data_IF_339253338383
#
_entry.id   IF_339253338383
#
_cell.length_a   1.000
_cell.length_b   1.000
_cell.length_c   1.000
_cell.angle_alpha   90.00
_cell.angle_beta   90.00
_cell.angle_gamma   90.00
#
_symmetry.space_group_name_H-M   'P 1'
#
loop_
_entity.id
_entity.type
_entity.pdbx_description
1 polymer ?
#
# COMPACT_ATOMS: atom_id res chain seq x y z
N UNK A 1 58.17 -78.95 11.03
CA UNK A 1 57.14 -78.69 11.76
C UNK A 1 56.93 -77.26 11.02
N UNK A 2 55.86 -76.60 11.48
CA UNK A 2 55.19 -76.03 10.37
C UNK A 2 55.30 -73.95 10.48
N UNK A 3 55.54 -72.71 9.66
CA UNK A 3 55.43 -71.96 9.94
C UNK A 3 54.68 -70.96 10.93
N UNK A 4 55.25 -70.74 12.57
CA UNK A 4 54.37 -70.03 13.50
C UNK A 4 53.81 -68.97 12.56
N UNK A 5 52.49 -68.35 12.32
CA UNK A 5 51.87 -67.63 11.63
C UNK A 5 52.24 -66.07 12.56
N UNK A 6 52.17 -65.20 12.65
CA UNK A 6 51.68 -63.91 13.06
C UNK A 6 50.19 -63.91 13.48
N UNK A 7 50.33 -63.36 14.81
CA UNK A 7 48.54 -63.61 15.17
C UNK A 7 48.24 -62.50 14.43
N UNK A 8 47.14 -62.37 14.09
CA UNK A 8 46.00 -61.15 13.26
C UNK A 8 46.12 -59.85 14.75
N UNK A 9 46.39 -58.58 14.00
CA UNK A 9 46.52 -57.66 14.53
C UNK A 9 44.96 -57.35 14.91
N UNK A 10 44.25 -57.14 16.21
CA UNK A 10 43.22 -56.81 17.12
C UNK A 10 43.01 -55.41 16.17
N UNK A 11 41.72 -56.07 15.11
CA UNK A 11 41.32 -54.00 14.21
C UNK A 11 40.31 -54.13 15.56
N UNK A 12 40.67 -52.76 16.16
CA UNK A 12 39.42 -52.28 16.89
C UNK A 12 38.49 -52.12 16.03
N UNK A 13 37.21 -53.23 15.87
CA UNK A 13 35.95 -53.09 15.70
C UNK A 13 35.79 -51.39 16.22
N UNK A 14 35.77 -50.49 15.33
CA UNK A 14 34.96 -49.11 15.85
C UNK A 14 33.27 -49.54 16.05
N UNK A 15 33.26 -49.85 17.80
CA UNK A 15 31.26 -50.26 18.22
C UNK A 15 30.91 -48.90 17.50
N UNK A 16 30.41 -49.05 16.57
CA UNK A 16 28.96 -47.74 16.35
C UNK A 16 28.08 -48.24 17.16
N UNK A 17 27.93 -46.70 18.34
CA UNK A 17 27.17 -46.71 18.73
C UNK A 17 25.80 -46.42 18.39
N UNK A 18 24.41 -47.28 19.09
CA UNK A 18 23.25 -47.54 17.71
C UNK A 18 22.71 -46.16 18.30
N UNK A 19 22.40 -45.29 17.39
CA UNK A 19 22.44 -43.80 17.38
C UNK A 19 20.51 -44.14 18.24
N UNK A 20 20.22 -43.58 19.41
CA UNK A 20 18.67 -43.98 20.08
C UNK A 20 18.06 -42.85 19.34
N UNK A 21 17.11 -43.57 19.14
CA UNK A 21 16.08 -42.77 18.26
C UNK A 21 16.26 -41.22 19.11
N UNK A 22 15.97 -40.86 18.10
CA UNK A 22 16.01 -38.87 18.78
C UNK A 22 14.67 -38.25 19.15
N UNK A 23 14.07 -37.88 19.92
CA UNK A 23 13.03 -37.37 19.98
C UNK A 23 12.22 -36.48 19.23
N UNK A 24 10.70 -36.64 18.74
CA UNK A 24 10.64 -36.09 17.32
C UNK A 24 11.10 -33.90 17.33
N UNK A 25 10.65 -33.67 18.77
CA UNK A 25 10.69 -32.43 19.21
C UNK A 25 12.32 -32.23 18.74
N UNK A 26 13.20 -32.53 19.54
CA UNK A 26 14.78 -32.41 19.59
C UNK A 26 14.86 -32.85 18.13
N UNK A 27 14.65 -33.63 17.26
CA UNK A 27 15.12 -33.28 15.76
C UNK A 27 14.27 -31.85 15.44
N UNK A 28 13.05 -31.77 15.41
CA UNK A 28 12.71 -30.56 15.05
C UNK A 28 13.43 -29.39 15.62
N UNK A 29 13.94 -29.19 16.42
CA UNK A 29 14.75 -28.15 17.07
C UNK A 29 16.43 -28.13 16.30
N UNK A 30 16.81 -29.08 16.04
CA UNK A 30 17.81 -29.32 15.43
C UNK A 30 17.84 -28.94 13.76
N UNK A 31 16.72 -29.30 13.09
CA UNK A 31 16.61 -28.59 12.29
C UNK A 31 16.40 -27.15 11.90
N UNK A 32 15.55 -26.96 12.38
CA UNK A 32 15.76 -25.29 12.86
C UNK A 32 16.75 -24.56 13.07
N UNK A 33 17.44 -24.91 14.09
CA UNK A 33 18.61 -24.28 14.08
C UNK A 33 20.10 -24.39 12.65
N UNK A 34 19.52 -25.32 11.97
CA UNK A 34 20.43 -25.62 10.77
C UNK A 34 20.01 -24.40 9.62
N UNK A 35 18.84 -24.24 9.54
CA UNK A 35 17.70 -23.84 9.24
C UNK A 35 18.23 -22.32 8.99
N UNK A 36 18.76 -22.17 10.05
CA UNK A 36 18.79 -20.06 11.02
C UNK A 36 19.96 -20.38 10.61
N UNK A 37 20.95 -21.15 10.87
CA UNK A 37 22.45 -20.81 10.30
C UNK A 37 22.76 -20.78 8.77
N UNK A 38 21.28 -21.59 7.96
CA UNK A 38 22.11 -21.46 6.90
C UNK A 38 21.75 -20.04 5.88
N UNK A 39 21.02 -19.77 6.64
CA UNK A 39 19.95 -18.17 6.40
C UNK A 39 20.54 -17.10 6.98
N UNK A 40 21.73 -16.91 8.01
CA UNK A 40 22.45 -16.10 8.64
C UNK A 40 23.68 -16.16 7.60
N UNK A 41 24.32 -17.76 6.83
CA UNK A 41 25.42 -17.65 6.02
C UNK A 41 25.24 -17.60 4.70
N UNK A 42 23.89 -17.24 4.31
CA UNK A 42 23.15 -16.71 2.46
C UNK A 42 23.52 -15.93 2.73
N UNK A 43 24.74 -15.49 2.14
CA UNK A 43 25.41 -13.98 1.19
C UNK A 43 24.19 -14.18 0.37
N UNK A 44 23.08 -13.61 0.04
CA UNK A 44 22.15 -13.26 -1.00
C UNK A 44 22.59 -12.47 -2.33
N UNK A 45 23.57 -13.37 -3.51
CA UNK A 45 24.69 -12.78 -4.29
C UNK A 45 23.32 -12.36 -5.41
N UNK A 46 22.70 -11.17 -5.00
CA UNK A 46 21.54 -10.56 -6.04
C UNK A 46 22.22 -10.01 -7.41
N UNK A 47 21.87 -9.66 -8.78
CA UNK A 47 22.24 -8.79 -9.48
C UNK A 47 23.02 -7.79 -9.01
N UNK A 48 22.87 -6.86 -7.66
CA UNK A 48 23.81 -6.09 -7.25
C UNK A 48 24.68 -5.66 -6.24
N UNK A 49 25.68 -6.74 -7.11
CA UNK A 49 26.87 -6.42 -6.21
C UNK A 49 28.18 -5.77 -6.64
N UNK A 50 27.98 -4.74 -5.69
CA UNK A 50 29.29 -3.61 -6.29
C UNK A 50 30.19 -3.98 -5.73
N UNK A 51 30.94 -3.39 -6.98
CA UNK A 51 32.51 -3.76 -6.32
C UNK A 51 33.26 -2.50 -5.38
N UNK A 52 33.46 -2.25 -3.90
CA UNK A 52 33.64 -1.27 -3.80
C UNK A 52 34.98 -0.04 -4.00
N UNK A 53 36.16 -1.32 -4.39
CA UNK A 53 36.58 -0.03 -5.86
C UNK A 53 36.31 0.24 -6.67
N UNK A 54 35.03 0.22 -7.29
CA UNK A 54 34.69 1.37 -8.31
C UNK A 54 33.28 2.44 -7.70
N UNK A 55 33.38 1.61 -6.59
CA UNK A 55 32.62 3.19 -5.99
C UNK A 55 33.37 4.50 -5.89
N UNK A 56 32.53 5.53 -6.56
CA UNK A 56 33.08 6.95 -6.40
C UNK A 56 32.29 7.48 -5.37
N UNK A 57 33.02 7.78 -4.45
CA UNK A 57 32.33 8.70 -3.38
C UNK A 57 32.35 9.78 -3.65
N UNK A 58 30.61 10.21 -4.18
CA UNK A 58 30.57 11.66 -4.03
C UNK A 58 30.52 12.03 -2.51
N UNK A 59 30.91 13.80 -2.89
CA UNK A 59 30.86 14.13 -1.55
C UNK A 59 29.72 15.08 -1.66
N UNK A 60 29.76 15.22 -0.07
CA UNK A 60 28.12 15.99 0.03
C UNK A 60 27.62 17.15 -0.49
N UNK A 61 26.63 17.33 -0.15
CA UNK A 61 26.40 18.56 -1.10
C UNK A 61 27.03 19.80 -0.60
N UNK A 62 27.94 21.12 -1.31
CA UNK A 62 28.19 21.95 -0.61
C UNK A 62 27.22 23.01 0.22
N UNK A 63 25.94 22.92 0.15
CA UNK A 63 25.27 23.24 1.55
C UNK A 63 24.53 22.46 2.33
N UNK A 64 25.31 21.13 2.57
CA UNK A 64 25.25 20.23 3.98
C UNK A 64 25.96 20.87 4.75
N UNK A 65 25.14 21.88 5.44
CA UNK A 65 25.42 22.01 7.12
C UNK A 65 24.99 21.01 8.49
N UNK A 66 26.13 20.01 8.45
CA UNK A 66 26.09 19.86 10.37
C UNK A 66 25.72 20.28 11.26
N UNK A 67 24.41 20.50 12.18
CA UNK A 67 24.59 21.21 12.94
C UNK A 67 25.19 20.93 13.64
N UNK A 68 26.69 22.00 14.24
CA UNK A 68 27.45 21.53 14.90
C UNK A 68 27.29 22.28 15.96
N UNK A 69 26.32 23.08 16.47
CA UNK A 69 25.55 23.94 17.61
C UNK A 69 24.67 22.82 18.50
N UNK A 70 25.19 22.68 19.72
CA UNK A 70 24.26 22.40 20.98
C UNK A 70 23.12 23.51 20.92
N UNK A 71 21.99 23.55 20.64
CA UNK A 71 20.60 24.02 20.77
C UNK A 71 20.46 24.52 22.07
N UNK A 72 20.46 26.12 22.33
CA UNK A 72 20.03 26.05 24.08
C UNK A 72 18.36 26.32 23.77
N UNK A 73 18.06 25.46 24.75
CA UNK A 73 16.53 25.10 25.00
C UNK A 73 15.40 26.30 24.78
N UNK A 74 15.88 27.27 25.15
CA UNK A 74 15.17 28.71 24.59
C UNK A 74 15.33 28.89 22.97
N UNK A 75 16.55 29.28 22.25
CA UNK A 75 16.22 28.78 21.07
C UNK A 75 15.49 27.59 20.14
N UNK A 76 15.63 26.71 21.51
CA UNK A 76 14.63 25.68 20.48
C UNK A 76 13.00 26.12 20.22
N UNK A 77 12.80 26.26 21.54
CA UNK A 77 11.29 27.23 21.91
C UNK A 77 10.93 28.11 20.83
N UNK A 78 12.07 29.16 20.71
CA UNK A 78 11.56 30.13 19.87
C UNK A 78 11.58 29.62 18.54
N UNK A 79 12.81 28.44 18.11
CA UNK A 79 12.57 28.48 16.92
C UNK A 79 11.27 27.26 16.33
N UNK A 80 10.85 26.90 17.10
CA UNK A 80 9.25 26.08 17.20
C UNK A 80 8.22 27.05 17.18
N UNK A 81 7.75 28.11 18.19
CA UNK A 81 7.30 29.00 17.80
C UNK A 81 7.15 29.82 16.81
N UNK A 82 8.54 30.10 16.16
CA UNK A 82 8.47 30.37 14.50
C UNK A 82 8.11 29.86 13.25
N UNK A 83 8.26 28.41 13.31
CA UNK A 83 7.90 27.30 12.71
C UNK A 83 6.21 27.28 12.64
N UNK A 84 5.67 27.01 13.81
CA UNK A 84 4.13 27.20 13.66
C UNK A 84 3.72 28.17 12.87
N UNK A 85 4.62 29.40 13.43
CA UNK A 85 3.47 31.01 12.75
C UNK A 85 3.89 30.51 11.16
N UNK A 86 4.96 30.37 10.83
CA UNK A 86 5.58 30.49 9.34
C UNK A 86 5.21 29.18 8.85
N UNK A 87 4.80 28.17 9.24
CA UNK A 87 4.64 26.75 8.68
C UNK A 87 2.98 26.41 7.41
N UNK A 88 3.23 26.88 6.40
CA UNK A 88 2.11 26.50 5.51
C UNK A 88 1.69 25.35 5.55
N UNK A 89 2.45 24.16 5.80
CA UNK A 89 1.36 23.17 5.91
C UNK A 89 0.84 22.45 6.96
N UNK A 90 1.13 23.27 8.30
CA UNK A 90 -0.13 23.30 9.37
C UNK A 90 -1.39 23.75 8.82
N UNK A 91 -1.17 25.05 8.04
CA UNK A 91 -2.42 25.61 7.57
C UNK A 91 -2.89 24.97 6.21
N UNK A 92 -2.38 24.03 5.76
CA UNK A 92 -2.89 23.30 4.37
C UNK A 92 -4.57 22.72 4.60
N UNK A 93 -4.52 21.83 5.62
CA UNK A 93 -6.22 21.44 5.79
C UNK A 93 -7.06 22.70 6.29
N UNK A 94 -7.12 23.58 6.15
CA UNK A 94 -7.97 24.94 6.43
C UNK A 94 -8.29 25.02 5.30
N UNK A 95 -9.58 25.69 5.48
CA UNK A 95 -10.42 26.30 4.21
C UNK A 95 -9.94 27.36 4.83
N UNK A 96 -10.06 27.96 3.29
CA UNK A 96 -9.68 29.60 3.04
C UNK A 96 -10.32 30.37 3.87
N UNK A 97 -11.40 30.67 4.83
CA UNK A 97 -11.51 31.55 5.41
C UNK A 97 -11.51 31.23 6.95
N UNK A 98 -10.72 30.26 7.17
CA UNK A 98 -10.35 30.07 8.03
C UNK A 98 -8.41 30.09 8.52
N UNK A 99 -7.86 30.97 7.31
CA UNK A 99 -6.81 30.64 7.03
C UNK A 99 -6.59 32.17 6.51
N UNK A 100 -7.08 32.91 5.93
CA UNK A 100 -7.14 34.73 5.79
C UNK A 100 -8.72 35.21 6.44
N UNK A 101 -8.67 36.30 6.57
CA UNK A 101 -9.67 37.29 7.54
C UNK A 101 -10.63 37.60 5.49
N UNK A 102 -9.91 37.72 4.49
CA UNK A 102 -10.37 38.14 3.36
C UNK A 102 -10.11 37.38 1.86
N UNK A 103 -11.01 37.22 1.10
CA UNK A 103 -10.29 36.70 -0.34
C UNK A 103 -9.74 37.02 -0.83
N UNK A 104 -8.45 36.67 -1.21
CA UNK A 104 -7.08 36.70 -1.80
C UNK A 104 -7.39 37.26 -3.52
N UNK A 105 -8.48 36.64 -3.63
CA UNK A 105 -8.77 35.90 -5.49
C UNK A 105 -10.42 36.63 -5.44
N UNK A 106 -10.97 36.66 -6.87
CA UNK A 106 -12.49 36.86 -7.03
C UNK A 106 -13.00 35.53 -7.37
N UNK A 107 -12.41 34.26 -7.77
CA UNK A 107 -12.76 33.28 -7.38
C UNK A 107 -12.73 32.21 -6.45
N UNK A 108 -12.19 32.90 -4.88
CA UNK A 108 -12.21 32.58 -3.58
C UNK A 108 -13.45 33.19 -2.98
N UNK A 109 -13.86 34.69 -3.73
CA UNK A 109 -14.89 35.63 -2.82
C UNK A 109 -16.19 34.63 -3.54
N UNK A 110 -16.55 34.02 -4.40
CA UNK A 110 -17.50 33.06 -4.85
C UNK A 110 -18.07 32.63 -3.85
N UNK A 111 -16.98 31.38 -3.40
CA UNK A 111 -17.28 30.22 -2.20
C UNK A 111 -16.94 30.95 -0.64
N UNK A 112 -16.65 32.69 -0.21
CA UNK A 112 -16.06 32.53 0.71
C UNK A 112 -17.18 32.25 1.61
N UNK A 113 -18.07 32.18 1.65
CA UNK A 113 -19.93 31.87 2.87
C UNK A 113 -20.31 30.97 1.70
N UNK A 114 -19.78 29.66 1.98
CA UNK A 114 -20.22 28.68 1.52
C UNK A 114 -21.51 27.95 2.17
N UNK A 115 -22.11 28.52 3.51
CA UNK A 115 -22.56 28.05 4.42
C UNK A 115 -24.15 29.33 4.14
N UNK A 116 -25.39 29.16 3.83
CA UNK A 116 -26.27 29.74 3.35
C UNK A 116 -26.88 31.24 4.84
N UNK A 117 -26.99 31.79 4.52
CA UNK A 117 -26.82 33.20 5.67
C UNK A 117 -28.54 32.48 6.43
N UNK A 118 -29.64 32.24 5.78
CA UNK A 118 -30.48 31.67 6.22
C UNK A 118 -31.09 30.01 6.04
N UNK A 119 -31.10 29.69 7.73
CA UNK A 119 -31.26 28.07 7.51
C UNK A 119 -32.58 27.96 6.43
N UNK A 120 -32.55 26.88 5.58
CA UNK A 120 -33.14 25.81 5.00
C UNK A 120 -34.36 25.89 5.94
N UNK A 121 -36.17 26.39 5.69
CA UNK A 121 -36.68 25.94 6.42
C UNK A 121 -37.62 24.51 6.13
N UNK A 122 -37.87 23.85 7.00
CA UNK A 122 -38.12 22.11 6.59
C UNK A 122 -39.42 22.05 6.40
N UNK A 123 -40.34 23.05 6.35
CA UNK A 123 -41.35 23.37 5.04
C UNK A 123 -41.30 23.52 3.68
N UNK A 124 -40.31 23.96 3.54
CA UNK A 124 -39.90 24.39 2.08
C UNK A 124 -38.47 23.69 1.67
N UNK A 125 -38.64 22.69 2.63
CA UNK A 125 -37.63 21.33 2.54
C UNK A 125 -37.87 20.11 1.29
N UNK A 126 -38.19 19.77 0.36
CA UNK A 126 -38.33 19.08 -0.54
C UNK A 126 -37.14 17.75 -1.42
N UNK A 127 -36.83 17.45 -0.24
CA UNK A 127 -35.65 16.23 -1.11
C UNK A 127 -35.93 15.49 -1.99
N UNK A 128 -35.61 14.93 -3.47
CA UNK A 128 -36.41 13.98 -3.55
C UNK A 128 -35.59 12.45 -2.89
N UNK A 129 -35.99 11.91 -2.27
CA UNK A 129 -35.85 10.87 -1.80
C UNK A 129 -35.88 9.56 -2.67
N UNK A 130 -34.49 8.97 -2.50
CA UNK A 130 -35.11 7.41 -3.17
C UNK A 130 -36.35 6.73 -2.48
N UNK A 131 -37.16 6.04 -3.66
CA UNK A 131 -38.59 4.86 -3.02
C UNK A 131 -37.54 3.91 -3.66
N UNK A 132 -38.38 2.70 -2.85
CA UNK A 132 -38.12 1.21 -3.09
C UNK A 132 -37.56 0.89 -4.74
N UNK A 133 -38.46 1.26 -5.53
CA UNK A 133 -38.46 0.55 -7.31
C UNK A 133 -36.96 1.54 -7.60
N UNK A 134 -36.88 2.88 -7.05
CA UNK A 134 -35.32 3.76 -7.71
C UNK A 134 -34.24 3.00 -6.95
N UNK A 135 -34.21 2.43 -5.86
CA UNK A 135 -33.14 1.93 -4.77
C UNK A 135 -32.89 0.64 -5.68
N UNK A 136 -34.01 -0.54 -5.84
CA UNK A 136 -33.48 -1.65 -6.62
C UNK A 136 -33.16 -0.90 -7.97
N UNK A 137 -33.51 -0.21 -8.58
CA UNK A 137 -32.80 0.13 -9.78
C UNK A 137 -31.77 0.72 -10.34
N UNK A 138 -30.87 1.36 -9.08
CA UNK A 138 -29.47 2.07 -8.68
C UNK A 138 -29.12 0.65 -8.40
N UNK A 139 -29.37 -0.29 -7.39
CA UNK A 139 -28.48 -1.60 -6.94
C UNK A 139 -28.38 -2.78 -8.17
N UNK A 140 -29.26 -2.72 -8.86
CA UNK A 140 -29.27 -3.56 -10.04
C UNK A 140 -28.30 -2.94 -10.91
N UNK A 141 -28.21 -1.62 -11.13
CA UNK A 141 -27.27 -1.10 -11.83
C UNK A 141 -25.73 -1.51 -11.92
N UNK A 142 -26.28 -1.12 -10.49
CA UNK A 142 -24.05 -1.37 -9.60
C UNK A 142 -23.78 -2.73 -10.07
N UNK A 143 -24.92 -3.46 -9.60
CA UNK A 143 -24.38 -4.89 -10.15
C UNK A 143 -24.42 -5.55 -11.15
N UNK A 144 -25.34 -5.56 -11.78
CA UNK A 144 -25.64 -5.74 -13.68
C UNK A 144 -24.91 -4.60 -14.60
N UNK A 145 -24.54 -3.57 -14.54
CA UNK A 145 -24.17 -2.70 -15.26
C UNK A 145 -25.11 -1.71 -15.72
N UNK A 146 -26.19 -2.69 -16.00
CA UNK A 146 -27.58 -2.14 -16.96
C UNK A 146 -28.94 -2.19 -15.85
N UNK A 147 -30.01 -1.09 -16.45
CA UNK A 147 -30.81 -0.92 -15.64
C UNK A 147 -31.76 -1.78 -15.63
N UNK A 148 -32.73 -2.15 -14.98
CA UNK A 148 -32.97 -3.48 -15.03
C UNK A 148 -35.06 -3.32 -15.53
N UNK A 149 -34.74 -1.89 -16.37
CA UNK A 149 -36.30 -1.81 -17.32
C UNK A 149 -35.53 -1.49 -18.49
N UNK A 150 -34.70 -1.38 -18.67
CA UNK A 150 -33.63 -1.70 -19.96
C UNK A 150 -34.49 -2.81 -20.90
N UNK A 151 -35.04 -2.13 -22.19
CA UNK A 151 -35.23 -3.21 -23.16
C UNK A 151 -34.04 -4.37 -23.08
N UNK A 152 -34.19 -5.67 -23.10
CA UNK A 152 -33.26 -6.60 -23.80
C UNK A 152 -33.85 -6.33 -25.02
N UNK A 153 -32.32 -6.12 -25.91
CA UNK A 153 -32.60 -6.18 -27.38
C UNK A 153 -32.61 -7.36 -27.37
N UNK A 154 -33.77 -8.13 -27.72
CA UNK A 154 -33.91 -9.40 -27.99
C UNK A 154 -33.78 -9.52 -29.57
N UNK A 155 -32.40 -9.94 -30.02
CA UNK A 155 -32.26 -9.67 -31.46
C UNK A 155 -32.74 -11.63 -31.49
N UNK A 156 -33.62 -11.71 -31.94
CA UNK A 156 -33.89 -13.01 -32.53
C UNK A 156 -32.95 -13.55 -33.58
N UNK A 157 -31.96 -14.30 -33.73
CA UNK A 157 -31.22 -14.84 -34.98
C UNK A 157 -32.61 -15.78 -35.12
N UNK A 158 -33.23 -14.62 -36.56
CA UNK A 158 -33.63 -15.55 -37.74
C UNK A 158 -32.67 -16.40 -38.28
N UNK A 159 -33.06 -17.44 -37.94
CA UNK A 159 -32.31 -18.59 -39.19
C UNK A 159 -32.19 -18.32 -40.64
N UNK A 160 -31.82 -16.99 -40.94
CA UNK A 160 -31.96 -16.31 -42.63
C UNK A 160 -30.79 -14.91 -42.49
N UNK A 161 -29.50 -15.22 -42.60
CA UNK A 161 -28.23 -14.40 -42.93
C UNK A 161 -28.50 -12.88 -43.01
N UNK A 162 -29.37 -12.69 -42.22
CA UNK A 162 -29.10 -10.72 -42.40
C UNK A 162 -29.36 -10.26 -41.11
N UNK A 163 -27.94 -9.90 -40.66
CA UNK A 163 -27.63 -9.64 -39.27
C UNK A 163 -27.85 -8.14 -38.67
N UNK A 164 -28.32 -7.75 -37.35
CA UNK A 164 -29.16 -6.69 -36.81
C UNK A 164 -28.38 -5.55 -37.13
N UNK A 165 -29.18 -5.06 -37.96
CA UNK A 165 -28.77 -3.28 -38.27
C UNK A 165 -29.14 -3.00 -36.86
N UNK A 166 -28.47 -2.71 -35.45
CA UNK A 166 -29.26 -1.83 -34.85
C UNK A 166 -28.68 0.22 -34.69
N UNK A 167 -29.69 0.22 -35.68
CA UNK A 167 -29.66 1.89 -35.74
C UNK A 167 -29.68 2.71 -34.43
N UNK A 168 -28.45 2.51 -33.69
CA UNK A 168 -28.17 3.16 -32.23
C UNK A 168 -29.14 5.05 -32.60
N UNK A 169 -30.02 4.89 -31.40
CA UNK A 169 -30.60 6.41 -30.80
C UNK A 169 -29.66 6.79 -30.23
N UNK A 170 -28.82 7.89 -31.20
CA UNK A 170 -28.27 8.34 -30.01
C UNK A 170 -28.73 9.59 -28.85
N UNK A 171 -28.68 9.08 -27.62
CA UNK A 171 -29.10 9.48 -26.61
C UNK A 171 -28.85 11.04 -26.48
N UNK A 172 -29.34 12.23 -26.50
CA UNK A 172 -29.66 13.50 -26.59
C UNK A 172 -29.11 13.92 -24.90
N UNK A 173 -27.50 13.78 -25.13
CA UNK A 173 -27.32 14.58 -23.68
C UNK A 173 -27.79 16.03 -23.52
N UNK A 174 -28.47 15.92 -22.27
CA UNK A 174 -28.66 17.16 -21.81
C UNK A 174 -29.17 17.35 -20.50
#
# INVERSE_FOLDING_TARGET
MPPKTPSPLKTSEKQYRKKTPLDPISANKIWADICNQTERMERKTGPFQFDVRKLIIIPDKPNYTTPDGTVTMKEYEEAIKLLEKVDPIKKREKIPPEKYNLPATVAQDYGWYSKPLIKKHPLFQFPKGMCEITEYADTYYKSQGRNPFQKRDFTVKDHMGKGPTSANPKSPLK
#
